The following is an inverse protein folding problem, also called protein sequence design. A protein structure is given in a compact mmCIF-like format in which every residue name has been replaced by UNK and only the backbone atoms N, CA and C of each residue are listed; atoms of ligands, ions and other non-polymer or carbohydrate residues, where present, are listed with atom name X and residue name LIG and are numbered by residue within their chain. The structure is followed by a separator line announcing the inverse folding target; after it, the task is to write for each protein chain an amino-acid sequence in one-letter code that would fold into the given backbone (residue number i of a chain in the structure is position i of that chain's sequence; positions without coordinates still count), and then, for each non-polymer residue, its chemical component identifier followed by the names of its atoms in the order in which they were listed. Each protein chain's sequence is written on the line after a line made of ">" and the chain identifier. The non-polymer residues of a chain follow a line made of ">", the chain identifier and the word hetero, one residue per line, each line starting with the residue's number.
data_IF_231200111123
#
_entry.id   IF_231200111123
#
_cell.length_a   1.000
_cell.length_b   1.000
_cell.length_c   1.000
_cell.angle_alpha   90.00
_cell.angle_beta   90.00
_cell.angle_gamma   90.00
#
_symmetry.space_group_name_H-M   'P 1'
#
loop_
_entity.id
_entity.type
_entity.pdbx_description
1 polymer ?
#
# COMPACT_ATOMS: atom_id res chain seq x y z
N UNK A 1 -0.13 21.52 18.79
CA UNK A 1 -0.54 20.39 17.44
C UNK A 1 -1.32 20.84 16.29
N UNK A 2 -0.50 20.80 15.74
CA UNK A 2 -0.64 20.97 13.92
C UNK A 2 -1.88 20.17 13.52
N UNK A 3 -3.10 20.77 12.92
CA UNK A 3 -4.67 19.98 12.50
C UNK A 3 -3.37 19.34 10.89
N UNK A 4 -3.45 17.73 11.08
CA UNK A 4 -3.51 16.94 10.26
C UNK A 4 -3.97 17.51 8.78
N UNK A 5 -4.04 17.90 7.92
CA UNK A 5 -5.26 17.86 7.14
C UNK A 5 -5.20 16.47 6.20
N UNK A 6 -6.56 16.27 5.74
CA UNK A 6 -6.71 15.21 5.25
C UNK A 6 -5.38 14.66 4.17
N UNK A 7 -4.79 15.64 3.36
CA UNK A 7 -4.35 15.44 2.54
C UNK A 7 -2.76 15.69 2.72
N UNK A 8 -2.05 15.40 4.04
CA UNK A 8 -0.66 15.20 4.08
C UNK A 8 -0.07 14.00 3.78
N UNK A 9 -0.83 13.41 3.80
CA UNK A 9 0.50 12.04 3.08
C UNK A 9 0.78 11.94 1.60
N UNK A 10 0.29 12.61 0.61
CA UNK A 10 0.04 12.38 -0.48
C UNK A 10 -1.38 11.60 -1.13
N UNK A 11 -0.81 11.17 -2.63
CA UNK A 11 -1.44 10.58 -2.97
C UNK A 11 -1.18 9.40 -3.39
N UNK A 12 -2.19 8.15 -3.73
CA UNK A 12 -1.87 6.71 -3.45
C UNK A 12 -0.85 6.29 -4.51
N UNK A 13 0.27 5.67 -3.80
CA UNK A 13 1.80 5.31 -4.40
C UNK A 13 1.53 4.09 -4.91
N UNK A 14 1.35 3.33 -6.04
CA UNK A 14 1.76 1.96 -6.65
C UNK A 14 3.11 2.33 -7.30
N UNK A 15 3.95 1.22 -6.77
CA UNK A 15 5.43 0.66 -7.27
C UNK A 15 4.77 -0.60 -8.15
N UNK A 16 5.83 -0.80 -9.06
CA UNK A 16 6.12 -1.69 -10.69
C UNK A 16 7.21 -2.12 -9.91
N UNK A 17 7.59 -3.98 -10.10
CA UNK A 17 8.45 -4.22 -9.73
C UNK A 17 8.98 -5.07 -10.66
N UNK A 18 9.15 -4.96 -11.92
CA UNK A 18 9.76 -5.57 -13.50
C UNK A 18 10.99 -6.52 -13.09
N UNK A 19 10.87 -7.78 -13.84
CA UNK A 19 11.66 -8.66 -13.97
C UNK A 19 13.08 -8.26 -14.81
N UNK A 20 13.13 -7.19 -15.77
CA UNK A 20 14.01 -6.88 -16.60
C UNK A 20 15.30 -5.94 -15.92
N UNK A 21 15.00 -5.54 -14.57
CA UNK A 21 16.10 -4.89 -14.00
C UNK A 21 17.06 -5.97 -13.82
N UNK A 22 17.81 -5.22 -15.33
CA UNK A 22 19.46 -5.26 -15.18
C UNK A 22 20.10 -4.18 -13.77
N UNK A 23 19.28 -4.46 -12.64
CA UNK A 23 20.13 -3.65 -11.52
C UNK A 23 21.23 -4.46 -10.81
N UNK A 24 22.43 -3.85 -10.44
CA UNK A 24 23.29 -4.50 -9.98
C UNK A 24 22.62 -4.83 -8.10
N UNK A 25 23.08 -5.18 -7.17
CA UNK A 25 22.61 -5.90 -6.02
C UNK A 25 22.09 -4.51 -4.97
N UNK A 26 22.64 -3.77 -5.09
CA UNK A 26 22.33 -2.52 -4.34
C UNK A 26 21.17 -1.89 -4.99
N UNK A 27 20.80 -1.43 -6.24
CA UNK A 27 19.72 -1.17 -6.80
C UNK A 27 18.09 -1.81 -6.52
N UNK A 28 18.56 -2.86 -6.48
CA UNK A 28 17.28 -4.33 -6.40
C UNK A 28 16.66 -4.42 -4.60
N UNK A 29 18.01 -3.91 -3.57
CA UNK A 29 18.06 -3.88 -2.15
C UNK A 29 17.09 -2.81 -2.05
N UNK A 30 17.66 -1.32 -2.84
CA UNK A 30 16.86 0.17 -2.61
C UNK A 30 15.00 -0.03 -3.53
N UNK A 31 14.81 -0.92 -4.46
CA UNK A 31 13.82 -0.50 -4.92
C UNK A 31 12.89 -1.89 -4.08
N UNK A 32 13.08 -2.39 -3.20
CA UNK A 32 12.50 -3.01 -2.37
C UNK A 32 12.35 -2.87 -1.26
N UNK A 33 13.31 -1.79 -0.69
CA UNK A 33 13.10 -0.93 0.64
C UNK A 33 11.85 0.15 0.00
N UNK A 34 11.83 0.92 -0.75
CA UNK A 34 11.24 1.71 -1.24
C UNK A 34 9.33 1.09 -1.93
N UNK A 35 9.41 0.03 -2.18
CA UNK A 35 8.47 -0.58 -2.48
C UNK A 35 8.04 -1.52 -1.09
N UNK A 36 8.48 -1.35 0.08
CA UNK A 36 7.95 -1.61 1.01
C UNK A 36 7.30 -0.37 1.46
N UNK A 37 7.94 1.05 1.14
CA UNK A 37 7.11 2.28 1.40
C UNK A 37 6.28 2.11 0.85
N UNK A 38 5.42 2.23 -0.61
CA UNK A 38 4.66 2.13 -1.14
C UNK A 38 3.13 1.74 -0.82
N UNK A 39 1.97 1.95 -0.91
CA UNK A 39 0.44 1.70 -0.54
C UNK A 39 -0.31 0.71 -1.35
N UNK A 40 0.58 0.28 -2.79
CA UNK A 40 0.54 -1.12 -3.17
C UNK A 40 0.98 -1.33 -4.43
N UNK A 41 1.63 -2.82 -4.33
CA UNK A 41 2.75 -3.42 -5.15
C UNK A 41 2.35 -4.51 -6.04
N UNK A 42 2.59 -3.97 -7.58
CA UNK A 42 2.61 -5.07 -8.41
C UNK A 42 3.65 -5.47 -9.02
N UNK A 43 3.82 -6.81 -9.40
CA UNK A 43 4.97 -7.69 -9.46
C UNK A 43 4.67 -8.26 -10.89
N UNK A 44 5.90 -8.03 -12.14
CA UNK A 44 5.79 -8.95 -12.88
C UNK A 44 5.88 -10.36 -12.74
N UNK A 45 5.40 -11.11 -13.39
CA UNK A 45 5.86 -12.84 -13.67
C UNK A 45 7.15 -13.24 -13.30
N UNK A 46 8.06 -12.42 -13.56
CA UNK A 46 9.23 -12.88 -14.33
C UNK A 46 10.36 -11.81 -12.97
N UNK A 47 9.91 -11.15 -12.43
CA UNK A 47 10.41 -10.26 -11.43
C UNK A 47 10.86 -11.39 -10.19
N UNK A 48 11.68 -11.19 -9.30
CA UNK A 48 12.29 -12.13 -7.84
C UNK A 48 12.42 -10.80 -6.82
N UNK A 49 11.79 -10.82 -5.99
CA UNK A 49 12.06 -9.53 -4.62
C UNK A 49 12.91 -10.28 -3.70
N UNK A 50 13.83 -9.45 -2.35
CA UNK A 50 14.32 -9.70 -1.67
C UNK A 50 15.52 -8.87 -0.76
N UNK A 51 16.07 -8.69 -0.05
CA UNK A 51 16.63 -8.36 0.87
C UNK A 51 18.54 -9.09 0.92
N UNK A 52 19.38 -8.25 -0.08
CA UNK A 52 20.19 -9.43 0.12
C UNK A 52 21.48 -8.58 0.90
N UNK A 53 21.47 -7.57 1.35
CA UNK A 53 22.43 -6.80 2.03
C UNK A 53 23.18 -7.50 2.93
N UNK A 54 22.88 -9.17 3.53
CA UNK A 54 23.50 -9.78 4.57
C UNK A 54 24.53 -10.51 3.66
N UNK A 55 24.38 -10.48 2.58
CA UNK A 55 25.49 -11.35 1.81
C UNK A 55 27.07 -10.37 1.55
N UNK A 56 26.86 -9.10 1.92
CA UNK A 56 27.78 -8.00 1.81
C UNK A 56 27.79 -7.84 3.05
N UNK A 57 27.75 -8.10 3.84
CA UNK A 57 28.05 -8.06 4.92
C UNK A 57 27.31 -6.56 5.93
N UNK A 58 26.21 -6.00 5.43
CA UNK A 58 25.61 -5.14 5.56
C UNK A 58 23.62 -5.24 6.03
N UNK A 59 22.98 -4.99 6.79
CA UNK A 59 21.95 -5.34 6.84
C UNK A 59 21.19 -3.86 6.25
N UNK A 60 19.98 -4.10 5.73
CA UNK A 60 19.01 -3.58 5.08
C UNK A 60 18.39 -2.37 5.77
N UNK A 61 19.13 -1.32 5.35
CA UNK A 61 19.16 0.10 5.83
C UNK A 61 18.13 1.11 5.30
N UNK A 62 17.22 1.10 4.21
CA UNK A 62 16.21 1.85 4.06
C UNK A 62 14.81 1.63 4.51
N UNK A 63 15.05 0.89 5.73
CA UNK A 63 13.93 0.68 6.68
C UNK A 63 13.40 -1.01 6.45
N UNK A 64 14.16 -1.87 5.60
CA UNK A 64 13.86 -2.77 4.87
C UNK A 64 13.38 -4.24 6.53
N UNK A 65 14.47 -4.02 7.27
CA UNK A 65 14.27 -4.57 8.54
C UNK A 65 13.00 -4.39 9.45
N UNK A 66 12.69 -3.40 9.54
CA UNK A 66 10.79 -2.65 9.83
C UNK A 66 10.16 -2.74 9.25
N UNK A 67 10.12 -2.85 7.62
CA UNK A 67 8.91 -2.77 6.74
C UNK A 67 8.41 -3.95 6.40
N UNK A 68 9.37 -5.26 6.18
CA UNK A 68 9.41 -6.58 5.59
C UNK A 68 8.34 -7.31 6.80
N UNK A 69 9.24 -6.73 8.04
CA UNK A 69 8.16 -7.88 8.89
C UNK A 69 6.78 -7.47 9.37
N UNK A 70 6.34 -6.43 8.70
CA UNK A 70 5.01 -5.74 8.84
C UNK A 70 4.05 -6.26 7.86
N UNK A 71 4.80 -6.54 6.67
CA UNK A 71 3.91 -7.03 5.36
C UNK A 71 3.89 -8.54 5.55
N UNK A 72 4.98 -9.62 5.66
CA UNK A 72 4.62 -10.97 5.49
C UNK A 72 5.54 -11.49 6.66
N UNK A 73 5.31 -10.78 7.98
CA UNK A 73 5.29 -11.60 9.25
C UNK A 73 6.62 -11.62 9.44
N UNK A 74 7.05 -11.72 10.98
CA UNK A 74 8.64 -11.27 11.26
C UNK A 74 9.20 -12.74 10.91
N UNK A 75 8.58 -14.32 10.45
CA UNK A 75 9.25 -15.19 10.38
C UNK A 75 9.90 -15.45 8.83
N UNK A 76 8.94 -14.84 8.28
CA UNK A 76 9.25 -14.95 6.67
C UNK A 76 10.49 -14.16 6.70
N UNK A 77 10.18 -12.77 6.85
CA UNK A 77 11.13 -11.54 6.81
C UNK A 77 12.33 -11.94 7.52
N UNK A 78 12.86 -13.00 8.72
CA UNK A 78 13.98 -13.62 9.23
C UNK A 78 14.52 -14.35 7.81
N UNK A 79 13.78 -15.45 7.43
CA UNK A 79 14.19 -16.03 6.20
C UNK A 79 14.88 -15.44 5.46
N UNK A 80 13.88 -14.39 4.87
CA UNK A 80 14.25 -13.81 3.71
C UNK A 80 16.12 -12.69 3.88
N UNK A 81 15.72 -12.19 4.96
CA UNK A 81 16.74 -11.12 4.82
C UNK A 81 18.42 -12.01 5.99
N UNK A 82 18.02 -12.84 6.59
CA UNK A 82 19.10 -13.68 7.26
C UNK A 82 19.47 -14.41 5.82
N UNK A 83 18.59 -15.46 5.10
CA UNK A 83 19.85 -16.16 4.44
C UNK A 83 19.73 -15.08 2.97
N UNK A 84 19.62 -14.27 2.78
CA UNK A 84 19.63 -13.15 1.39
C UNK A 84 18.70 -14.07 0.69
N UNK A 85 18.06 -14.97 0.49
CA UNK A 85 17.14 -15.45 -1.04
C UNK A 85 16.40 -14.55 -1.34
N UNK A 86 16.16 -14.55 -2.23
CA UNK A 86 15.03 -14.04 -3.49
C UNK A 86 13.80 -14.87 -3.13
N UNK A 87 12.41 -14.37 -3.52
CA UNK A 87 11.64 -14.31 -3.63
C UNK A 87 11.00 -14.32 -4.99
N UNK A 88 10.03 -15.51 -6.16
CA UNK A 88 9.27 -15.05 -6.94
C UNK A 88 7.93 -14.46 -6.65
N UNK A 89 7.62 -14.20 -8.06
CA UNK A 89 6.02 -13.03 -8.05
C UNK A 89 5.11 -14.31 -7.08
N UNK A 90 4.75 -14.73 -7.56
CA UNK A 90 3.88 -15.93 -7.23
C UNK A 90 3.69 -16.20 -5.55
N UNK A 91 5.26 -17.04 -4.99
CA UNK A 91 5.53 -16.28 -3.82
C UNK A 91 5.48 -15.21 -3.02
N UNK A 92 6.09 -13.99 -3.36
CA UNK A 92 5.64 -12.94 -2.95
C UNK A 92 3.98 -12.40 -2.83
N UNK A 93 3.44 -12.67 -3.62
CA UNK A 93 1.81 -12.49 -3.76
C UNK A 93 1.48 -13.03 -2.47
N UNK A 94 1.82 -15.03 -2.08
CA UNK A 94 1.50 -15.69 -1.18
C UNK A 94 1.60 -14.82 0.16
N UNK A 95 2.15 -14.49 -0.22
CA UNK A 95 3.49 -13.87 1.54
C UNK A 95 2.67 -12.54 1.81
N UNK A 96 2.20 -12.02 1.18
CA UNK A 96 1.69 -10.41 1.45
C UNK A 96 2.89 -9.17 0.62
N UNK A 97 4.11 -9.73 0.14
CA UNK A 97 5.26 -9.16 -0.52
C UNK A 97 4.47 -8.17 -1.66
N UNK A 98 3.61 -8.68 -2.25
CA UNK A 98 2.90 -8.08 -3.86
C UNK A 98 1.43 -8.29 -3.57
N UNK A 99 1.09 -7.60 -3.65
CA UNK A 99 -0.84 -6.94 -3.98
C UNK A 99 -1.10 -7.59 -5.49
N UNK A 100 -0.49 -7.16 -6.00
CA UNK A 100 -1.35 -8.51 -7.08
C UNK A 100 0.48 -8.36 -8.48
N UNK A 101 0.10 -9.61 -9.42
CA UNK A 101 0.69 -10.08 -10.30
C UNK A 101 -0.13 -9.73 -11.84
N UNK A 102 1.07 -8.92 -12.60
CA UNK A 102 1.02 -8.47 -13.45
C UNK A 102 0.65 -9.52 -14.94
N UNK A 103 0.36 -9.23 -15.95
CA UNK A 103 0.36 -10.17 -17.15
C UNK A 103 1.79 -9.93 -17.18
N UNK A 104 2.88 -10.74 -18.36
CA UNK A 104 4.30 -10.60 -18.12
C UNK A 104 4.20 -9.27 -19.26
N UNK A 105 5.49 -8.51 -19.19
CA UNK A 105 5.77 -7.16 -19.34
C UNK A 105 4.35 -6.18 -19.60
N UNK A 106 3.30 -6.88 -18.42
CA UNK A 106 2.29 -5.63 -18.47
C UNK A 106 1.88 -5.23 -17.24
N UNK A 107 3.24 -5.09 -16.57
CA UNK A 107 2.97 -4.29 -15.13
C UNK A 107 2.49 -2.54 -15.13
N UNK A 108 3.05 -2.03 -16.05
CA UNK A 108 3.05 -0.96 -16.21
C UNK A 108 1.26 -0.44 -16.28
N UNK A 109 0.76 -1.53 -17.39
CA UNK A 109 -1.17 -1.26 -17.76
C UNK A 109 -1.47 -1.71 -16.89
N UNK A 110 -0.76 -2.74 -16.06
CA UNK A 110 -1.81 -3.36 -14.66
C UNK A 110 -1.85 -2.18 -13.67
N UNK A 111 -0.52 -1.17 -13.09
CA UNK A 111 -1.00 -0.22 -12.95
C UNK A 111 -1.57 1.26 -13.05
N UNK A 112 -1.51 1.67 -14.14
CA UNK A 112 -2.66 2.59 -15.02
C UNK A 112 -3.70 2.38 -14.51
N UNK A 113 -4.72 0.99 -15.00
CA UNK A 113 -5.40 0.52 -14.77
C UNK A 113 -5.80 0.79 -13.29
N UNK A 114 -4.66 0.29 -12.47
CA UNK A 114 -5.19 0.24 -10.80
C UNK A 114 -5.49 1.85 -10.27
N UNK A 115 -4.57 2.57 -11.24
CA UNK A 115 -4.88 4.32 -10.79
C UNK A 115 -6.01 4.16 -10.83
N UNK A 116 -6.58 4.22 -12.28
CA UNK A 116 -7.66 4.72 -13.00
C UNK A 116 -8.72 4.26 -11.75
N UNK A 117 -8.84 2.93 -11.24
CA UNK A 117 -9.81 2.29 -10.35
C UNK A 117 -9.94 2.99 -9.21
N UNK A 118 -8.85 3.31 -9.20
CA UNK A 118 -8.68 4.37 -7.66
C UNK A 118 -9.28 5.43 -7.94
N UNK A 119 -8.99 5.83 -8.95
CA UNK A 119 -9.31 7.88 -9.20
C UNK A 119 -10.61 7.61 -9.43
N UNK A 120 -11.11 6.64 -9.91
CA UNK A 120 -12.96 6.63 -10.20
C UNK A 120 -13.94 7.22 -8.29
N UNK A 121 -12.92 6.62 -7.67
CA UNK A 121 -13.57 6.99 -6.54
C UNK A 121 -13.52 8.27 -5.69
N UNK A 122 -14.22 8.53 -4.86
CA UNK A 122 -14.49 9.59 -4.38
C UNK A 122 -13.12 10.23 -3.63
N UNK A 123 -12.39 11.23 -3.80
CA UNK A 123 -10.67 11.78 -3.99
C UNK A 123 -10.78 11.69 -2.22
N UNK A 124 -11.97 12.95 -1.36
CA UNK A 124 -11.86 13.38 -0.51
C UNK A 124 -11.87 12.32 0.20
N UNK A 125 -12.40 10.88 0.35
CA UNK A 125 -12.78 9.49 0.60
C UNK A 125 -11.03 8.78 0.81
N UNK A 126 -10.70 8.44 -0.10
CA UNK A 126 -9.54 7.75 -0.46
C UNK A 126 -8.16 8.44 0.34
N UNK A 127 -8.22 10.01 -0.19
CA UNK A 127 -7.27 10.21 1.06
C UNK A 127 -7.34 10.11 2.42
N UNK A 128 -8.72 10.30 2.92
CA UNK A 128 -9.32 10.10 4.69
C UNK A 128 -8.55 8.49 4.78
N UNK A 129 -9.14 7.63 4.28
CA UNK A 129 -9.12 6.20 4.13
C UNK A 129 -7.74 6.06 4.19
N UNK A 130 -6.48 6.15 3.67
CA UNK A 130 -5.24 6.36 3.52
C UNK A 130 -4.46 6.78 4.68
N UNK A 131 -4.91 7.84 5.40
CA UNK A 131 -4.18 8.60 6.16
C UNK A 131 -4.29 7.85 7.52
N UNK A 132 -5.80 7.30 7.73
CA UNK A 132 -6.08 6.41 8.71
C UNK A 132 -5.73 5.79 8.61
N UNK A 133 -5.61 4.50 7.59
CA UNK A 133 -5.00 3.18 7.75
C UNK A 133 -3.33 3.73 8.12
N UNK A 134 -2.76 4.66 8.08
CA UNK A 134 -1.24 4.72 8.32
C UNK A 134 -1.24 5.18 9.70
N UNK A 135 -1.80 5.96 9.82
CA UNK A 135 -2.43 6.77 11.69
C UNK A 135 -2.52 5.24 12.64
N UNK A 136 -3.41 4.51 12.23
CA UNK A 136 -3.87 3.17 12.94
C UNK A 136 -2.62 2.49 13.28
N UNK A 137 -1.68 2.50 12.52
CA UNK A 137 -0.83 1.08 12.69
C UNK A 137 -0.05 1.84 14.01
N UNK A 138 0.32 2.58 14.24
CA UNK A 138 1.35 2.98 15.54
C UNK A 138 0.55 3.44 17.05
N UNK A 139 -1.23 3.19 16.90
CA UNK A 139 -1.93 3.68 17.94
C UNK A 139 -2.24 2.37 18.41
N UNK A 140 -3.15 2.32 20.05
CA UNK A 140 -3.59 1.46 20.51
C UNK A 140 -5.30 1.52 19.69
N UNK A 141 -5.88 0.02 19.82
CA UNK A 141 -7.16 0.00 18.95
C UNK A 141 -8.20 1.73 19.35
N UNK A 142 -8.39 1.27 20.76
CA UNK A 142 -9.25 2.58 21.14
C UNK A 142 -8.92 4.01 20.51
N UNK A 143 -7.92 4.45 20.57
CA UNK A 143 -6.71 5.79 19.79
C UNK A 143 -7.34 5.83 18.78
N UNK A 144 -7.22 4.29 17.34
CA UNK A 144 -6.91 4.45 15.99
C UNK A 144 -8.80 4.23 16.27
N UNK A 145 -9.19 3.61 16.55
CA UNK A 145 -10.69 3.92 15.95
C UNK A 145 -11.68 5.05 16.36
N UNK A 146 -10.79 6.22 17.76
CA UNK A 146 -11.19 7.45 17.43
C UNK A 146 -10.45 8.70 16.77
N UNK A 147 -9.34 7.96 16.17
CA UNK A 147 -8.97 8.69 15.32
C UNK A 147 -9.55 8.21 13.73
N UNK A 148 -10.24 7.41 13.84
CA UNK A 148 -10.69 7.20 12.13
C UNK A 148 -12.13 7.57 12.60
N UNK A 149 -12.67 7.62 13.22
CA UNK A 149 -13.85 8.65 13.60
C UNK A 149 -13.81 10.05 13.28
N UNK A 150 -12.45 10.71 13.82
CA UNK A 150 -12.28 11.80 13.04
C UNK A 150 -12.24 12.20 11.65
N UNK A 151 -11.68 11.01 10.81
CA UNK A 151 -11.55 11.38 9.59
C UNK A 151 -13.15 10.48 8.42
N UNK A 152 -13.68 10.01 9.01
CA UNK A 152 -14.73 9.86 8.97
C UNK A 152 -16.05 11.00 8.80
N UNK A 153 -16.00 11.52 9.81
CA UNK A 153 -16.83 13.28 10.18
C UNK A 153 -16.39 14.00 9.16
N UNK A 154 -15.05 14.38 8.73
CA UNK A 154 -14.79 14.91 8.03
C UNK A 154 -14.93 14.98 6.25
N UNK A 155 -15.14 13.23 6.08
CA UNK A 155 -15.61 12.92 4.71
C UNK A 155 -16.82 12.85 4.69
N UNK A 156 -17.77 12.80 5.55
CA UNK A 156 -19.33 12.14 5.64
C UNK A 156 -20.50 13.44 5.30
N UNK A 157 -19.42 14.64 5.60
CA UNK A 157 -19.94 16.08 5.62
C UNK A 157 -19.87 16.30 4.23
N UNK A 158 -18.46 16.08 3.58
CA UNK A 158 -17.94 16.25 1.82
C UNK A 158 -18.81 16.71 1.10
N UNK A 159 -18.61 17.06 -0.21
CA UNK A 159 -19.42 17.27 -1.27
C UNK A 159 -19.57 15.80 -2.18
N UNK A 160 -18.27 15.19 -2.14
CA UNK A 160 -18.41 13.96 -2.49
C UNK A 160 -18.81 12.87 -1.99
N UNK A 161 -19.17 13.10 -0.78
CA UNK A 161 -20.54 11.82 -0.24
C UNK A 161 -21.90 12.10 -0.48
N UNK A 162 -22.11 13.38 -0.32
CA UNK A 162 -23.21 13.88 -0.87
C UNK A 162 -23.63 14.07 -2.23
N UNK A 163 -22.99 13.75 -3.24
CA UNK A 163 -23.16 13.22 -4.54
C UNK A 163 -23.40 11.63 -5.14
N UNK A 164 -22.08 11.44 -4.36
CA UNK A 164 -22.12 9.74 -4.01
C UNK A 164 -23.32 8.84 -3.93
N UNK A 165 -24.28 9.51 -2.57
CA UNK A 165 -25.40 8.87 -2.32
C UNK A 165 -26.50 8.64 -3.36
N UNK A 166 -27.19 7.56 -3.62
CA UNK A 166 -28.15 7.30 -4.61
C UNK A 166 -29.26 7.99 -4.21
N UNK A 167 -30.13 8.60 -4.94
CA UNK A 167 -31.37 9.32 -4.49
C UNK A 167 -32.00 8.48 -3.83
N UNK A 168 -32.92 8.61 -2.16
CA UNK A 168 -33.75 8.29 -1.90
C UNK A 168 -34.56 7.53 -2.61
N UNK A 169 -34.83 6.00 -2.81
CA UNK A 169 -36.34 5.49 -3.45
C UNK A 169 -37.27 6.60 -3.54
N UNK A 170 -38.26 7.29 -4.41
CA UNK A 170 -39.53 8.15 -4.77
C UNK A 170 -40.30 6.60 -3.88
N UNK A 171 -40.45 7.37 -2.74
CA UNK A 171 -41.65 6.44 -2.24
C UNK A 171 -41.80 7.01 -0.28
N UNK A 172 -40.63 7.17 0.06
CA UNK A 172 -40.83 7.51 1.49
C UNK A 172 -41.82 8.31 1.50
N UNK A 173 -42.98 8.68 1.11
CA UNK A 173 -43.82 9.70 2.65
C UNK A 173 -44.41 9.33 3.38
N UNK A 174 -43.11 9.73 4.89
CA UNK A 174 -43.44 10.03 6.29
C UNK A 174 -44.72 9.96 5.86
N UNK A 175 -46.14 8.62 6.04
CA UNK A 175 -47.11 8.66 6.98
C UNK A 175 -46.76 9.12 8.71
N UNK A 176 -47.52 10.61 9.05
CA UNK A 176 -47.23 11.06 10.29
C UNK A 176 -47.63 9.84 11.56
#
# INVERSE_FOLDING_TARGET
>A
MSELSITDRGPVRIVLIDGEARMNVLSRALVAELALACDLRIVDPAAQMGLTETRIGIIPGGGGTVRLPRLVGLGRARDMILTARRVPADEALRIGLADRVSAPGGSVDAAVALGNEIAANAPLSVAAAKTALADAWDLPLDEALEHERGHYETVLRSADRLTARPAPPAGSSRRR
#
